data_IF_406154317314
#
_entry.id   IF_406154317314
#
_cell.length_a   1.000
_cell.length_b   1.000
_cell.length_c   1.000
_cell.angle_alpha   90.00
_cell.angle_beta   90.00
_cell.angle_gamma   90.00
#
_symmetry.space_group_name_H-M   'P 1'
#
loop_
_entity.id
_entity.type
_entity.pdbx_description
1 polymer ?
#
# COMPACT_ATOMS: atom_id res chain seq x y z
N UNK A 1 11.14 -3.95 -12.46
CA UNK A 1 11.47 -2.55 -12.57
C UNK A 1 10.38 -1.71 -11.77
N UNK A 2 10.95 -0.90 -10.98
CA UNK A 2 9.68 0.37 -10.48
C UNK A 2 9.47 0.66 -11.44
N UNK A 3 8.15 1.31 -11.08
CA UNK A 3 8.00 2.43 -12.33
C UNK A 3 7.54 4.07 -12.18
N UNK A 4 8.10 4.67 -12.32
CA UNK A 4 8.31 6.21 -12.38
C UNK A 4 7.39 6.80 -12.90
N UNK A 5 7.03 7.95 -12.21
CA UNK A 5 5.90 9.32 -12.81
C UNK A 5 6.39 9.92 -12.71
N UNK A 6 6.01 11.06 -13.29
CA UNK A 6 6.33 12.65 -12.84
C UNK A 6 5.64 13.55 -11.78
N UNK A 7 4.54 12.70 -11.88
CA UNK A 7 3.23 13.40 -10.71
C UNK A 7 3.00 12.47 -9.77
N UNK A 8 2.38 12.75 -8.49
CA UNK A 8 1.29 12.25 -7.62
C UNK A 8 -0.10 11.56 -8.62
N UNK A 9 -0.69 12.36 -9.27
CA UNK A 9 -2.12 12.30 -10.34
C UNK A 9 -1.49 11.47 -11.24
N UNK A 10 -0.28 11.37 -12.12
CA UNK A 10 -0.15 10.33 -12.91
C UNK A 10 0.00 9.02 -12.03
N UNK A 11 0.84 8.69 -11.64
CA UNK A 11 1.10 7.89 -10.59
C UNK A 11 -0.70 7.12 -9.79
N UNK A 12 -1.58 8.17 -9.72
CA UNK A 12 -2.75 7.66 -9.57
C UNK A 12 -3.52 6.80 -10.68
N UNK A 13 -3.63 7.60 -11.66
CA UNK A 13 -4.01 7.14 -12.86
C UNK A 13 -3.59 5.77 -13.36
N UNK A 14 -2.35 5.64 -13.04
CA UNK A 14 -1.73 4.50 -13.44
C UNK A 14 -2.50 3.17 -12.42
N UNK A 15 -2.15 3.35 -10.83
CA UNK A 15 -2.81 2.61 -9.96
C UNK A 15 -4.17 2.66 -10.50
N UNK A 16 -5.51 3.47 -10.76
CA UNK A 16 -6.94 3.22 -11.36
C UNK A 16 -6.54 2.36 -12.24
N UNK A 17 -5.76 2.21 -13.44
CA UNK A 17 -6.07 1.70 -14.50
C UNK A 17 -5.18 0.52 -14.35
N UNK A 18 -4.46 0.16 -13.61
CA UNK A 18 -4.05 -1.26 -12.93
C UNK A 18 -5.23 -1.95 -12.05
N UNK A 19 -6.00 -1.56 -11.17
CA UNK A 19 -7.29 -1.83 -10.30
C UNK A 19 -8.47 -2.41 -11.61
N UNK A 20 -8.79 -1.50 -12.37
CA UNK A 20 -9.63 -1.48 -13.26
C UNK A 20 -9.38 -2.78 -14.03
N UNK A 21 -8.41 -2.87 -14.27
CA UNK A 21 -7.34 -4.35 -15.73
C UNK A 21 -7.63 -5.43 -14.89
N UNK A 22 -7.12 -5.21 -13.42
CA UNK A 22 -6.93 -6.44 -12.41
C UNK A 22 -8.28 -7.19 -11.74
N UNK A 23 -8.99 -6.15 -11.86
CA UNK A 23 -10.36 -6.27 -11.50
C UNK A 23 -10.22 -6.39 -9.76
N UNK A 24 -9.31 -5.70 -9.14
CA UNK A 24 -8.59 -5.54 -7.84
C UNK A 24 -8.58 -4.21 -7.26
N UNK A 25 -8.93 -3.74 -5.87
CA UNK A 25 -9.46 -2.67 -4.97
C UNK A 25 -8.55 -2.66 -4.07
N UNK A 26 -7.54 -1.52 -3.73
CA UNK A 26 -6.83 -0.93 -2.62
C UNK A 26 -7.17 0.29 -2.16
N UNK A 27 -6.74 0.19 -0.88
CA UNK A 27 -7.37 0.76 0.30
C UNK A 27 -6.23 1.63 0.85
N UNK A 28 -6.02 2.85 0.96
CA UNK A 28 -4.65 3.40 1.67
C UNK A 28 -4.88 3.30 3.36
N UNK A 29 -3.70 2.42 3.52
CA UNK A 29 -3.31 2.16 4.84
C UNK A 29 -2.55 3.09 5.61
N UNK A 30 -1.60 3.33 5.17
CA UNK A 30 -0.84 4.60 5.81
C UNK A 30 -0.39 5.81 4.85
N UNK A 31 -0.33 6.88 5.07
CA UNK A 31 0.19 8.00 4.35
C UNK A 31 1.39 8.80 5.53
N UNK A 32 2.62 9.02 4.82
CA UNK A 32 3.49 10.20 5.34
C UNK A 32 2.49 11.53 5.38
N UNK A 33 2.83 12.07 6.35
CA UNK A 33 2.19 13.76 6.27
C UNK A 33 2.73 14.61 5.13
N UNK A 34 3.81 14.69 4.50
CA UNK A 34 4.54 15.23 3.40
C UNK A 34 4.40 14.19 2.08
N UNK A 35 3.88 13.66 2.09
CA UNK A 35 3.63 12.60 0.47
C UNK A 35 2.85 13.42 -0.11
N UNK A 36 2.98 14.09 -1.34
CA UNK A 36 2.57 15.09 -2.09
C UNK A 36 1.99 16.38 -1.85
N UNK A 37 2.62 16.90 -0.87
CA UNK A 37 2.67 18.12 -0.78
C UNK A 37 3.88 18.99 -1.72
N UNK A 38 3.37 20.43 -1.89
CA UNK A 38 3.94 21.44 -2.41
C UNK A 38 4.98 21.81 -1.05
N UNK A 39 6.32 21.59 -1.61
CA UNK A 39 7.27 22.52 -0.06
C UNK A 39 8.11 21.82 0.75
N UNK A 40 9.04 21.05 0.22
CA UNK A 40 9.87 19.69 0.51
C UNK A 40 10.93 20.20 1.91
N UNK A 41 10.76 20.13 3.42
CA UNK A 41 11.34 20.60 4.13
C UNK A 41 12.25 19.27 4.19
N UNK A 42 13.40 19.83 3.89
CA UNK A 42 14.56 19.18 4.20
C UNK A 42 15.23 18.70 5.74
N UNK A 43 14.43 18.85 7.04
CA UNK A 43 14.75 18.96 8.28
C UNK A 43 14.91 16.97 8.53
N UNK A 44 15.92 16.62 8.95
CA UNK A 44 16.14 15.09 8.96
C UNK A 44 16.24 14.16 8.29
N UNK A 45 16.12 14.43 6.43
CA UNK A 45 16.17 13.64 5.56
C UNK A 45 17.66 12.62 5.66
N UNK A 46 17.98 11.29 4.82
CA UNK A 46 18.73 11.17 4.66
C UNK A 46 18.79 10.99 3.53
N UNK A 47 20.15 11.21 2.72
CA UNK A 47 20.31 11.34 1.09
C UNK A 47 20.78 9.55 1.03
N UNK A 48 20.40 9.27 0.17
CA UNK A 48 20.41 7.62 -0.43
C UNK A 48 21.07 7.66 -1.40
N UNK A 49 21.62 6.37 -2.07
CA UNK A 49 22.42 6.38 -3.35
C UNK A 49 21.96 4.87 -3.91
N UNK A 50 21.49 4.27 -2.82
CA UNK A 50 20.85 2.60 -3.15
C UNK A 50 19.34 2.71 -2.10
N UNK A 51 18.67 2.31 -2.66
CA UNK A 51 17.02 1.59 -1.89
C UNK A 51 17.29 0.38 -1.23
N UNK A 52 18.10 0.51 0.58
CA UNK A 52 17.98 -0.48 1.36
C UNK A 52 16.89 -0.08 2.05
N UNK A 53 15.83 -1.06 1.27
CA UNK A 53 14.69 -1.51 1.24
C UNK A 53 14.79 -2.52 2.47
N UNK A 54 14.48 -2.28 3.97
CA UNK A 54 14.26 -3.65 4.19
C UNK A 54 12.73 -4.05 4.19
N UNK A 55 13.07 -5.41 4.43
CA UNK A 55 11.36 -6.18 3.85
C UNK A 55 10.13 -5.88 3.95
N UNK A 56 9.76 -6.18 2.72
CA UNK A 56 8.19 -6.68 1.99
C UNK A 56 8.08 -5.62 1.07
N UNK A 57 9.13 -4.90 0.36
CA UNK A 57 9.32 -4.86 -1.21
C UNK A 57 10.06 -5.25 -2.23
N UNK A 58 8.96 -5.95 -3.13
CA UNK A 58 9.42 -6.69 -3.98
C UNK A 58 10.55 -5.84 -5.33
N UNK A 59 9.96 -4.40 -5.50
CA UNK A 59 10.72 -3.77 -6.47
C UNK A 59 11.81 -2.79 -5.78
N UNK A 60 12.84 -2.78 -5.83
CA UNK A 60 13.88 -1.68 -5.40
C UNK A 60 13.64 -0.59 -6.23
N UNK A 61 14.34 0.68 -5.97
CA UNK A 61 14.69 1.57 -6.72
C UNK A 61 16.28 1.35 -7.47
N UNK A 62 16.16 1.28 -8.61
CA UNK A 62 17.50 0.46 -9.24
C UNK A 62 18.72 2.14 -9.21
N UNK A 63 20.04 1.13 -8.44
CA UNK A 63 21.19 2.14 -8.57
C UNK A 63 21.17 2.93 -10.07
N UNK A 64 20.76 4.33 -10.06
CA UNK A 64 21.58 5.16 -10.91
C UNK A 64 22.55 6.06 -11.04
N UNK A 65 23.44 6.09 -10.02
CA UNK A 65 24.89 6.70 -10.10
C UNK A 65 24.26 8.29 -9.45
N UNK A 66 23.13 8.41 -9.46
CA UNK A 66 22.85 9.84 -8.69
C UNK A 66 21.96 9.76 -7.06
N UNK A 67 22.32 10.67 -6.20
CA UNK A 67 21.75 10.76 -4.64
C UNK A 67 20.50 10.94 -4.75
N UNK A 68 19.83 9.96 -3.71
CA UNK A 68 18.39 10.42 -4.25
C UNK A 68 17.70 10.66 -2.63
N UNK A 69 16.49 11.25 -2.49
CA UNK A 69 15.31 11.53 -1.06
C UNK A 69 14.33 11.13 -1.18
N UNK A 70 14.20 10.35 -0.27
CA UNK A 70 12.82 9.97 -0.19
C UNK A 70 12.04 11.08 1.11
N UNK A 71 11.03 11.51 0.26
CA UNK A 71 10.71 12.42 0.83
C UNK A 71 8.99 12.55 1.42
N UNK A 72 8.70 11.52 0.92
CA UNK A 72 7.24 10.83 1.52
C UNK A 72 6.78 9.82 0.57
N UNK A 73 5.97 8.76 1.80
CA UNK A 73 5.23 7.51 0.96
C UNK A 73 4.53 7.44 1.40
N UNK A 74 3.00 6.83 0.57
CA UNK A 74 1.99 6.59 1.00
C UNK A 74 1.83 4.65 0.30
N UNK A 75 1.28 4.02 1.50
CA UNK A 75 1.44 2.72 1.02
C UNK A 75 -0.90 2.31 0.89
N UNK A 76 -0.79 1.63 0.22
CA UNK A 76 -2.14 0.77 -0.09
C UNK A 76 -1.53 -0.47 -0.16
N UNK A 77 -3.24 -1.13 0.32
CA UNK A 77 -3.16 -2.55 0.67
C UNK A 77 -4.99 -3.40 0.14
N UNK A 78 -3.90 -4.17 -0.39
CA UNK A 78 -5.28 -5.06 -1.29
C UNK A 78 -7.04 -5.00 0.33
N UNK A 79 -7.66 -4.43 -0.55
CA UNK A 79 -9.65 -4.42 0.36
C UNK A 79 -9.99 -6.03 0.73
N UNK A 80 -9.33 -6.78 0.16
CA UNK A 80 -9.06 -8.48 0.60
C UNK A 80 -7.76 -8.70 1.53
N UNK A 81 -7.40 -7.58 1.77
CA UNK A 81 -6.02 -7.94 2.67
C UNK A 81 -5.85 -8.22 3.76
N UNK A 82 -5.06 -8.11 5.06
CA UNK A 82 -4.61 -8.76 6.51
C UNK A 82 -5.88 -8.11 7.16
N UNK A 83 -7.14 -8.34 8.12
CA UNK A 83 -7.75 -7.46 8.80
C UNK A 83 -7.09 -7.14 10.36
N UNK A 84 -6.57 -5.45 9.98
CA UNK A 84 -5.37 -5.60 11.36
C UNK A 84 -6.36 -5.33 12.47
N UNK A 85 -8.12 -5.00 12.14
CA UNK A 85 -8.50 -4.41 13.27
C UNK A 85 -9.19 -5.79 13.93
N UNK A 86 -8.97 -6.92 13.80
CA UNK A 86 -9.65 -8.32 13.87
C UNK A 86 -9.89 -8.31 15.57
N UNK A 87 -9.01 -7.68 16.19
CA UNK A 87 -8.62 -8.06 17.55
C UNK A 87 -9.68 -7.03 18.32
N UNK A 88 -9.55 -5.60 17.97
CA UNK A 88 -10.68 -4.83 18.03
C UNK A 88 -12.17 -5.03 18.04
N UNK A 89 -12.45 -5.37 16.47
CA UNK A 89 -13.76 -5.73 16.12
C UNK A 89 -14.15 -7.14 17.54
N UNK A 90 -13.25 -7.93 17.65
CA UNK A 90 -13.70 -9.50 18.79
C UNK A 90 -13.80 -8.73 19.67
N UNK A 91 -12.91 -7.84 20.12
CA UNK A 91 -13.19 -7.26 22.15
C UNK A 91 -14.77 -6.31 21.87
N UNK A 92 -14.96 -6.01 20.81
CA UNK A 92 -16.28 -4.92 20.75
C UNK A 92 -17.25 -5.73 21.29
N UNK A 93 -17.35 -6.42 20.05
CA UNK A 93 -18.55 -7.71 20.14
C UNK A 93 -18.19 -8.68 21.49
N UNK A 94 -17.58 -8.78 22.10
CA UNK A 94 -17.51 -9.41 23.54
C UNK A 94 -17.91 -8.47 25.06
N UNK A 95 -17.38 -6.81 24.41
CA UNK A 95 -17.77 -5.95 25.59
C UNK A 95 -19.53 -5.78 25.44
N UNK A 96 -20.11 -5.91 24.27
CA UNK A 96 -21.36 -5.96 23.58
C UNK A 96 -21.96 -6.68 23.51
N UNK A 97 -21.96 -8.09 24.25
CA UNK A 97 -23.01 -9.26 24.78
C UNK A 97 -22.55 -9.84 25.82
N UNK A 98 -23.55 -11.03 26.24
CA UNK A 98 -23.46 -12.02 27.16
C UNK A 98 -22.58 -13.11 25.84
N UNK A 99 -21.89 -13.92 26.45
CA UNK A 99 -21.23 -15.19 25.52
C UNK A 99 -22.41 -15.95 25.11
N UNK A 100 -23.74 -15.99 25.39
CA UNK A 100 -24.66 -16.56 24.80
C UNK A 100 -25.50 -15.98 23.80
N UNK A 101 -25.57 -14.60 23.88
CA UNK A 101 -26.16 -13.24 22.89
C UNK A 101 -25.12 -13.67 22.14
N UNK A 102 -23.76 -13.95 22.18
CA UNK A 102 -22.70 -13.48 21.54
C UNK A 102 -22.51 -14.61 20.33
N UNK A 103 -22.93 -15.89 20.81
CA UNK A 103 -23.06 -17.55 20.15
C UNK A 103 -24.52 -16.97 18.80
N UNK A 104 -25.35 -16.90 19.75
CA UNK A 104 -26.20 -16.40 18.69
C UNK A 104 -26.25 -15.98 17.45
N UNK A 105 -25.55 -14.46 17.63
CA UNK A 105 -25.56 -13.93 16.62
C UNK A 105 -24.92 -14.38 15.66
N UNK A 106 -23.63 -15.06 16.04
CA UNK A 106 -22.63 -15.65 15.38
C UNK A 106 -23.04 -16.46 14.39
N UNK A 107 -24.49 -16.91 14.93
CA UNK A 107 -25.07 -17.88 13.64
C UNK A 107 -26.04 -17.31 12.92
N UNK A 108 -26.41 -16.19 13.32
CA UNK A 108 -27.76 -15.50 12.59
C UNK A 108 -26.81 -14.28 11.68
N UNK A 109 -25.34 -13.82 11.94
CA UNK A 109 -24.65 -12.59 11.30
C UNK A 109 -24.09 -13.65 9.96
N UNK A 110 -24.41 -13.60 9.16
CA UNK A 110 -23.29 -14.53 7.76
C UNK A 110 -22.84 -13.35 7.24
N UNK A 111 -22.53 -12.26 7.98
CA UNK A 111 -21.32 -11.45 7.44
C UNK A 111 -19.97 -11.37 7.74
N UNK A 112 -19.50 -12.68 6.89
CA UNK A 112 -18.32 -13.05 6.65
C UNK A 112 -17.34 -11.98 6.20
N UNK A 113 -16.71 -11.84 6.86
CA UNK A 113 -15.34 -10.31 6.39
C UNK A 113 -14.86 -10.79 5.26
N UNK A 114 -14.51 -9.78 3.97
CA UNK A 114 -14.42 -10.52 3.09
C UNK A 114 -12.50 -10.02 2.81
N UNK A 115 -12.03 -10.27 4.15
CA UNK A 115 -10.51 -9.87 4.19
C UNK A 115 -10.14 -11.70 4.26
N UNK A 116 -9.12 -11.75 3.42
CA UNK A 116 -8.66 -13.06 2.78
C UNK A 116 -7.42 -13.16 3.16
N UNK A 117 -7.06 -11.96 3.81
CA UNK A 117 -5.32 -12.40 4.20
C UNK A 117 -4.62 -11.69 3.28
N UNK A 118 -5.22 -11.32 1.36
CA UNK A 118 -3.90 -11.12 0.64
C UNK A 118 -2.84 -10.39 0.43
N UNK A 119 -1.59 -10.58 0.66
CA UNK A 119 -0.57 -10.17 0.56
C UNK A 119 -0.08 -8.55 -0.34
N UNK A 120 -1.22 -8.56 -1.35
CA UNK A 120 -0.98 -7.67 -2.46
C UNK A 120 -0.98 -6.04 -1.77
N UNK A 121 0.24 -5.82 -1.94
CA UNK A 121 0.15 -4.22 -2.13
C UNK A 121 0.63 -2.87 -2.60
N UNK A 122 0.52 -2.12 -2.51
CA UNK A 122 1.29 -0.87 -3.26
C UNK A 122 1.96 0.27 -2.67
N UNK A 123 3.12 0.63 -2.94
CA UNK A 123 3.52 1.50 -2.14
C UNK A 123 3.95 2.37 -2.62
N UNK A 124 3.70 3.73 -2.87
CA UNK A 124 3.88 4.84 -3.48
C UNK A 124 5.01 5.76 -2.95
N UNK A 125 6.11 6.22 -3.45
CA UNK A 125 7.46 7.04 -2.92
C UNK A 125 7.44 8.37 -3.53
N UNK A 126 7.51 9.27 -2.55
CA UNK A 126 8.00 10.79 -3.61
C UNK A 126 9.35 10.81 -3.48
N UNK A 127 9.96 10.77 -4.71
CA UNK A 127 11.32 10.81 -4.42
C UNK A 127 12.00 12.23 -5.50
N UNK A 128 12.96 12.81 -4.51
CA UNK A 128 13.89 13.72 -5.46
C UNK A 128 15.15 13.25 -6.03
N UNK A 129 15.59 13.15 -7.02
CA UNK A 129 16.78 13.00 -7.49
C UNK A 129 17.77 13.88 -7.69
N UNK A 130 18.72 14.30 -7.29
CA UNK A 130 19.72 14.67 -7.43
C UNK A 130 20.84 14.74 -8.53
N UNK A 131 20.50 14.88 -9.75
CA UNK A 131 21.04 15.04 -10.86
C UNK A 131 22.03 15.94 -11.31
N UNK A 132 23.50 16.22 -11.53
CA UNK A 132 24.70 17.31 -11.25
C UNK A 132 23.98 18.54 -12.04
N UNK A 133 22.54 18.49 -13.24
CA UNK A 133 22.41 19.96 -13.28
C UNK A 133 20.88 20.12 -13.18
N UNK A 134 20.29 19.53 -12.37
CA UNK A 134 18.54 19.31 -12.40
C UNK A 134 18.16 18.76 -11.32
N UNK A 135 17.43 19.08 -9.90
CA UNK A 135 16.50 18.30 -9.40
C UNK A 135 15.16 17.84 -10.20
N UNK A 136 15.37 16.42 -10.10
CA UNK A 136 14.08 16.02 -10.40
C UNK A 136 13.33 15.52 -8.95
N UNK A 137 11.99 15.99 -9.21
CA UNK A 137 10.61 15.40 -8.66
C UNK A 137 10.14 13.70 -9.14
N UNK A 138 10.06 12.64 -8.45
CA UNK A 138 9.36 11.81 -9.42
C UNK A 138 8.20 11.01 -8.10
N UNK A 139 7.23 10.41 -8.58
CA UNK A 139 6.38 9.50 -7.64
C UNK A 139 6.71 8.16 -8.55
N UNK A 140 7.48 7.03 -7.24
CA UNK A 140 7.57 6.23 -7.88
C UNK A 140 6.98 4.46 -7.35
N UNK A 141 6.17 3.47 -8.21
CA UNK A 141 5.60 2.68 -7.44
C UNK A 141 5.99 1.59 -7.37
N UNK A 142 6.73 0.76 -6.22
CA UNK A 142 6.86 -0.15 -5.87
C UNK A 142 5.82 -0.96 -5.31
N UNK A 143 6.03 -2.32 -6.00
CA UNK A 143 4.21 -3.36 -6.04
C UNK A 143 5.27 -4.70 -5.58
N UNK A 144 4.13 -5.15 -4.40
CA UNK A 144 4.43 -6.32 -4.30
C UNK A 144 3.03 -7.15 -4.50
N UNK A 145 3.05 -7.85 -5.75
CA UNK A 145 2.01 -8.49 -6.73
C UNK A 145 2.71 -10.01 -6.23
N UNK A 146 2.22 -10.51 -5.56
CA UNK A 146 2.33 -12.25 -5.30
C UNK A 146 0.79 -11.92 -6.27
N UNK A 147 1.25 -13.40 -7.05
CA UNK A 147 -0.19 -13.60 -7.66
C UNK A 147 -1.61 -13.80 -6.76
N UNK A 148 -2.32 -12.41 -7.58
CA UNK A 148 -3.94 -12.76 -6.59
C UNK A 148 -4.12 -14.25 -7.45
N UNK A 149 -4.58 -14.98 -6.14
CA UNK A 149 -4.78 -16.37 -7.17
C UNK A 149 -6.20 -16.17 -7.22
N UNK A 150 -6.46 -16.48 -8.59
CA UNK A 150 -7.61 -16.63 -8.92
C UNK A 150 -7.92 -17.72 -8.51
N UNK A 151 -8.83 -17.81 -7.64
CA UNK A 151 -9.52 -19.18 -6.92
C UNK A 151 -10.80 -18.51 -7.29
N UNK A 152 -11.25 -18.97 -8.84
CA UNK A 152 -12.64 -19.50 -9.07
C UNK A 152 -12.41 -20.94 -9.66
N UNK A 153 -12.56 -21.93 -8.71
CA UNK A 153 -13.26 -23.05 -9.29
C UNK A 153 -14.49 -22.95 -9.73
N UNK A 154 -14.38 -23.33 -10.95
CA UNK A 154 -16.26 -23.88 -11.48
C UNK A 154 -16.93 -24.73 -10.52
N UNK A 155 -17.84 -24.45 -9.79
CA UNK A 155 -18.67 -25.45 -8.92
C UNK A 155 -19.16 -26.38 -9.91
N UNK A 156 -18.77 -27.42 -10.89
CA UNK A 156 -19.83 -28.45 -11.97
C UNK A 156 -20.31 -29.32 -10.29
#
# INVERSE_FOLDING_TARGET
MANSFSSVDEATIAITHFMAKTNSSFAVNKTDGEFGKPGIKFEKHRILFEDISKEGVIKQIQFTGYPFLVTGMKRMECSHGVDRDKERKLKRKLENSTEEEYQQRKSRSGRISKKMGCPASILLRDIIFFNDDKVKILCVILDRIESIFHGVSPVT
#
